data_IF_904243811774
#
_entry.id   IF_904243811774
#
_cell.length_a   1.000
_cell.length_b   1.000
_cell.length_c   1.000
_cell.angle_alpha   90.00
_cell.angle_beta   90.00
_cell.angle_gamma   90.00
#
_symmetry.space_group_name_H-M   'P 1'
#
loop_
_entity.id
_entity.type
_entity.pdbx_description
1 polymer ?
#
# COMPACT_ATOMS: atom_id res chain seq x y z
N UNK A 1 14.57 -3.83 0.15
CA UNK A 1 14.07 -4.58 1.47
C UNK A 1 13.25 -3.22 2.62
N UNK A 2 11.77 -3.90 2.42
CA UNK A 2 11.03 -3.13 3.01
C UNK A 2 10.71 -3.03 4.51
N UNK A 3 11.16 -1.68 4.95
CA UNK A 3 11.24 -1.45 6.40
C UNK A 3 10.01 -0.46 6.82
N UNK A 4 9.49 -0.22 7.75
CA UNK A 4 8.98 0.80 9.09
C UNK A 4 9.32 2.16 8.05
N UNK A 5 8.57 3.44 8.02
CA UNK A 5 8.82 4.50 7.34
C UNK A 5 8.95 4.42 5.93
N UNK A 6 9.26 3.52 5.33
CA UNK A 6 9.39 3.43 3.97
C UNK A 6 8.53 3.75 3.07
N UNK A 7 8.22 4.56 1.78
CA UNK A 7 7.39 4.55 0.97
C UNK A 7 7.30 4.15 -0.15
N UNK A 8 5.84 3.42 -0.49
CA UNK A 8 5.86 2.78 -1.54
C UNK A 8 4.67 2.89 -2.41
N UNK A 9 4.50 2.67 -3.43
CA UNK A 9 3.07 2.30 -4.41
C UNK A 9 3.21 1.00 -4.32
N UNK A 10 1.81 1.27 -4.01
CA UNK A 10 0.68 0.30 -3.59
C UNK A 10 -0.58 0.24 -4.45
N UNK A 11 -1.47 -0.74 -4.87
CA UNK A 11 -2.82 -0.80 -5.37
C UNK A 11 -4.02 -1.20 -3.98
N UNK A 12 -4.22 -0.15 -3.49
CA UNK A 12 -4.92 -0.73 -2.55
C UNK A 12 -6.56 -0.86 -2.90
N UNK A 13 -6.93 -1.70 -2.37
CA UNK A 13 -8.23 -2.04 -2.92
C UNK A 13 -9.40 -0.67 -2.74
N UNK A 14 -9.54 -0.17 -2.16
CA UNK A 14 -10.27 0.92 -1.70
C UNK A 14 -9.83 2.09 -3.40
N UNK A 15 -8.54 2.16 -3.71
CA UNK A 15 -8.13 2.94 -4.98
C UNK A 15 -9.32 3.05 -5.90
N UNK A 16 -9.34 4.52 -6.59
CA UNK A 16 -10.21 4.62 -7.54
C UNK A 16 -9.44 4.09 -8.68
N UNK A 17 -10.71 3.80 -9.83
CA UNK A 17 -10.48 3.24 -10.82
C UNK A 17 -9.58 3.73 -11.74
N UNK A 18 -8.80 3.46 -13.35
CA UNK A 18 -8.43 4.56 -14.26
C UNK A 18 -8.98 4.33 -15.28
N UNK A 19 -9.22 4.97 -16.53
CA UNK A 19 -10.17 4.78 -17.79
C UNK A 19 -9.99 2.93 -18.43
N UNK A 20 -8.85 2.90 -17.92
CA UNK A 20 -9.23 1.00 -18.25
C UNK A 20 -9.49 0.00 -17.33
N UNK A 21 -10.09 0.62 -16.49
CA UNK A 21 -10.57 -0.08 -15.21
C UNK A 21 -9.69 -0.83 -13.69
N UNK A 22 -8.50 -0.47 -14.00
CA UNK A 22 -7.53 -0.70 -13.26
C UNK A 22 -7.06 -0.04 -11.89
N UNK A 23 -6.94 -0.49 -10.91
CA UNK A 23 -6.73 0.22 -9.64
C UNK A 23 -5.48 1.51 -9.70
N UNK A 24 -5.56 2.37 -9.29
CA UNK A 24 -4.95 3.60 -9.63
C UNK A 24 -3.39 2.70 -8.50
N UNK A 25 -2.34 3.21 -8.46
CA UNK A 25 -1.15 3.08 -7.61
C UNK A 25 -0.99 4.26 -6.59
N UNK A 26 -1.56 3.90 -5.23
CA UNK A 26 -1.27 5.20 -4.73
C UNK A 26 0.08 5.20 -3.65
N UNK A 27 0.59 5.84 -3.19
CA UNK A 27 1.94 6.11 -2.19
C UNK A 27 1.38 5.94 -0.72
N UNK A 28 1.99 4.89 -0.08
CA UNK A 28 1.61 4.76 1.24
C UNK A 28 2.64 4.55 2.06
N UNK A 29 2.59 4.78 3.64
CA UNK A 29 3.61 4.56 4.40
C UNK A 29 3.60 3.55 4.94
N UNK A 30 4.74 2.40 4.84
CA UNK A 30 4.93 1.45 5.48
C UNK A 30 5.15 1.78 7.30
N UNK A 31 4.23 1.21 8.08
CA UNK A 31 3.63 1.42 9.55
C UNK A 31 3.68 0.11 10.01
N UNK A 32 3.83 -0.74 9.03
CA UNK A 32 3.97 -1.93 9.86
C UNK A 32 4.25 -3.02 9.13
N UNK A 33 5.80 -4.09 9.61
CA UNK A 33 6.15 -5.12 8.82
C UNK A 33 6.21 -6.47 10.03
N UNK A 34 5.75 -7.54 8.86
CA UNK A 34 5.40 -8.65 9.76
C UNK A 34 6.97 -9.48 10.03
N UNK A 35 6.94 -9.65 11.78
CA UNK A 35 8.42 -10.50 11.56
C UNK A 35 8.67 -11.29 11.01
N UNK A 36 8.28 -12.38 10.32
CA UNK A 36 8.61 -12.79 9.54
C UNK A 36 8.58 -12.80 8.09
N UNK A 37 8.13 -11.33 7.57
CA UNK A 37 7.82 -10.64 6.23
C UNK A 37 7.18 -11.15 5.43
N UNK A 38 5.84 -11.80 6.11
CA UNK A 38 5.25 -12.23 5.34
C UNK A 38 3.86 -11.24 4.10
N UNK A 39 3.65 -10.23 5.09
CA UNK A 39 2.95 -8.97 4.64
C UNK A 39 3.66 -7.69 5.64
N UNK A 40 2.93 -6.77 4.70
CA UNK A 40 3.52 -5.26 5.42
C UNK A 40 2.37 -4.81 5.68
N UNK A 41 2.12 -3.50 6.31
CA UNK A 41 1.03 -2.61 6.02
C UNK A 41 0.87 -0.80 6.00
N UNK A 42 0.40 -0.24 4.67
CA UNK A 42 0.70 0.87 4.44
C UNK A 42 -0.55 1.64 4.87
N UNK A 43 -0.42 2.78 5.55
CA UNK A 43 -1.23 3.88 5.81
C UNK A 43 -1.05 5.22 4.52
N UNK A 44 -2.02 5.35 4.30
CA UNK A 44 -2.53 5.98 2.70
C UNK A 44 -3.10 6.99 3.67
N UNK A 45 -3.01 8.29 2.92
CA UNK A 45 -4.06 9.50 3.27
C UNK A 45 -4.99 9.43 1.61
N UNK A 46 -6.00 9.77 2.68
CA UNK A 46 -7.67 9.17 1.56
C UNK A 46 -7.67 11.23 1.02
N UNK A 47 -9.18 10.90 0.78
CA UNK A 47 -9.62 12.46 0.61
C UNK A 47 -9.95 12.98 2.00
N UNK A 48 -10.01 14.35 1.88
CA UNK A 48 -10.06 15.17 3.27
C UNK A 48 -9.17 14.64 4.88
N UNK A 49 -7.96 13.81 4.05
CA UNK A 49 -6.94 13.67 5.35
C UNK A 49 -6.80 12.51 5.68
N UNK A 50 -8.14 12.08 5.52
CA UNK A 50 -8.73 10.44 5.99
C UNK A 50 -7.38 9.22 6.49
N UNK A 51 -7.06 8.56 7.13
CA UNK A 51 -5.92 7.58 7.12
C UNK A 51 -6.67 6.42 7.03
N UNK A 52 -6.42 6.03 6.06
CA UNK A 52 -6.87 4.33 5.36
C UNK A 52 -5.61 3.00 5.71
N UNK A 53 -5.64 2.15 6.16
CA UNK A 53 -4.69 1.56 6.46
C UNK A 53 -5.23 -0.25 6.05
N UNK A 54 -4.08 -0.09 5.04
CA UNK A 54 -4.20 -1.92 4.13
C UNK A 54 -3.12 -2.61 4.08
N UNK A 55 -2.96 -4.12 4.52
CA UNK A 55 -2.10 -5.11 4.57
C UNK A 55 -2.00 -5.60 2.89
N UNK A 56 -0.40 -6.14 2.63
CA UNK A 56 0.01 -6.00 1.36
C UNK A 56 0.73 -7.60 1.94
N UNK A 57 0.56 -8.55 0.71
CA UNK A 57 1.67 -9.53 1.02
C UNK A 57 3.20 -8.98 0.11
N UNK A 58 4.32 -9.44 0.73
CA UNK A 58 5.34 -8.57 0.56
C UNK A 58 5.40 -9.85 -1.02
N UNK A 59 4.90 -10.46 -1.50
CA UNK A 59 5.83 -11.49 -2.55
C UNK A 59 4.55 -11.59 -3.28
N UNK A 60 3.46 -10.46 -3.18
CA UNK A 60 2.78 -10.32 -4.38
C UNK A 60 3.21 -8.97 -5.15
N UNK A 61 2.90 -9.08 -6.50
CA UNK A 61 2.33 -7.64 -7.33
C UNK A 61 1.97 -6.85 -7.25
N UNK A 62 1.53 -6.48 -6.28
CA UNK A 62 0.40 -5.60 -5.57
C UNK A 62 1.46 -4.30 -5.11
N UNK A 63 2.96 -4.31 -4.75
CA UNK A 63 3.64 -3.17 -4.12
C UNK A 63 4.63 -3.21 -5.33
N UNK A 64 4.90 -1.89 -5.78
CA UNK A 64 6.46 -1.63 -6.61
C UNK A 64 7.28 -0.99 -5.13
N UNK A 65 8.26 -1.12 -5.40
CA UNK A 65 10.01 -0.20 -4.64
C UNK A 65 9.81 1.18 -5.41
#
# INVERSE_FOLDING_TARGET
MIKVGDTLMAKPEFASRDETGAKKAMQGTVIFVHPQRRFCTLEFIGARGAKIRESFYIHQERITA
#
